data_IF_071347325011
#
_entry.id   IF_071347325011
#
_cell.length_a   1.000
_cell.length_b   1.000
_cell.length_c   1.000
_cell.angle_alpha   90.00
_cell.angle_beta   90.00
_cell.angle_gamma   90.00
#
_symmetry.space_group_name_H-M   'P 1'
#
loop_
_entity.id
_entity.type
_entity.pdbx_description
1 polymer ?
#
# COMPACT_ATOMS: atom_id res chain seq x y z
N UNK A 1 11.22 -8.80 -22.28
CA UNK A 1 12.46 -7.70 -21.93
C UNK A 1 13.36 -6.79 -20.72
N UNK A 2 12.12 -6.83 -20.05
CA UNK A 2 12.99 -6.11 -18.30
C UNK A 2 13.64 -7.36 -17.83
N UNK A 3 13.53 -8.93 -17.83
CA UNK A 3 13.67 -9.79 -17.09
C UNK A 3 15.19 -10.21 -17.81
N UNK A 4 15.31 -10.54 -19.63
CA UNK A 4 16.56 -10.15 -20.39
C UNK A 4 17.72 -8.84 -19.61
N UNK A 5 17.40 -8.05 -20.27
CA UNK A 5 17.89 -6.95 -19.70
C UNK A 5 18.69 -6.97 -18.06
N UNK A 6 18.27 -7.03 -17.11
CA UNK A 6 18.43 -6.98 -15.69
C UNK A 6 18.46 -8.56 -14.97
N UNK A 7 18.44 -9.49 -15.75
CA UNK A 7 18.83 -10.72 -15.23
C UNK A 7 17.82 -11.20 -14.08
N UNK A 8 16.43 -11.24 -14.51
CA UNK A 8 15.64 -11.51 -13.75
C UNK A 8 14.46 -12.60 -14.27
N UNK A 9 14.00 -13.24 -13.40
CA UNK A 9 13.12 -14.37 -13.52
C UNK A 9 12.02 -13.90 -13.28
N UNK A 10 11.35 -13.07 -13.27
CA UNK A 10 9.94 -12.29 -13.41
C UNK A 10 8.55 -12.88 -13.99
N UNK A 11 7.69 -13.45 -13.20
CA UNK A 11 6.53 -14.03 -14.12
C UNK A 11 5.18 -12.55 -14.23
N UNK A 12 4.62 -12.45 -15.52
CA UNK A 12 4.07 -11.81 -16.26
C UNK A 12 2.77 -12.73 -15.93
N UNK A 13 1.55 -12.19 -14.97
CA UNK A 13 0.28 -13.06 -14.79
C UNK A 13 -0.57 -12.16 -15.49
N UNK A 14 -1.31 -12.29 -16.71
CA UNK A 14 -2.10 -11.31 -17.10
C UNK A 14 -3.40 -11.23 -16.56
N UNK A 15 -4.17 -11.28 -15.68
CA UNK A 15 -5.51 -11.64 -14.97
C UNK A 15 -5.15 -10.35 -13.63
N UNK A 16 -6.67 -10.37 -12.74
CA UNK A 16 -7.06 -9.90 -12.14
C UNK A 16 -5.98 -10.18 -10.22
N UNK A 17 -5.86 -9.71 -9.75
CA UNK A 17 -5.25 -9.79 -8.52
C UNK A 17 -6.09 -10.90 -7.70
N UNK A 18 -5.43 -12.28 -7.46
CA UNK A 18 -6.08 -13.21 -6.31
C UNK A 18 -4.99 -13.76 -5.82
N UNK A 19 -5.75 -14.05 -4.26
CA UNK A 19 -4.65 -14.73 -3.24
C UNK A 19 -4.03 -15.96 -3.70
N UNK A 20 -4.82 -16.69 -4.29
CA UNK A 20 -4.13 -18.02 -4.73
C UNK A 20 -2.96 -17.24 -5.42
N UNK A 21 -3.21 -16.69 -6.30
CA UNK A 21 -1.85 -16.49 -7.36
C UNK A 21 -0.04 -16.08 -6.72
N UNK A 22 -0.41 -15.88 -5.04
CA UNK A 22 0.26 -15.94 -4.60
C UNK A 22 1.35 -17.16 -4.03
N UNK A 23 1.83 -17.35 -5.71
CA UNK A 23 2.68 -18.96 -5.49
C UNK A 23 3.83 -18.97 -3.96
N UNK A 24 4.25 -20.28 -3.69
CA UNK A 24 5.13 -20.95 -2.71
C UNK A 24 6.42 -20.37 -2.93
N UNK A 25 6.96 -19.39 -3.12
CA UNK A 25 8.22 -19.08 -3.42
C UNK A 25 8.95 -18.37 -2.10
N UNK A 26 8.96 -19.65 -1.15
CA UNK A 26 9.92 -19.21 0.04
C UNK A 26 8.95 -18.93 1.95
N UNK A 27 9.51 -19.07 2.31
CA UNK A 27 9.51 -19.06 3.97
C UNK A 27 9.28 -17.55 4.58
N UNK A 28 9.85 -16.81 3.72
CA UNK A 28 9.83 -15.17 3.85
C UNK A 28 8.69 -14.27 4.08
N UNK A 29 8.89 -13.03 4.55
CA UNK A 29 7.70 -12.26 4.07
C UNK A 29 7.23 -11.88 2.94
N UNK A 30 6.08 -12.32 2.45
CA UNK A 30 5.86 -11.84 1.09
C UNK A 30 5.12 -9.87 1.30
N UNK A 31 5.08 -9.49 -0.24
CA UNK A 31 4.90 -7.82 -0.19
C UNK A 31 3.65 -8.07 -1.39
N UNK A 32 2.93 -7.68 -0.87
CA UNK A 32 2.13 -7.04 -2.16
C UNK A 32 2.32 -5.46 -2.29
N UNK A 33 2.66 -5.01 -3.64
CA UNK A 33 3.05 -3.80 -4.14
C UNK A 33 1.45 -3.79 -5.10
N UNK A 34 1.10 -2.28 -5.06
CA UNK A 34 -0.05 -1.98 -5.70
C UNK A 34 0.14 -0.96 -6.45
N UNK A 35 -0.33 -0.17 -7.66
CA UNK A 35 -0.37 0.93 -8.47
C UNK A 35 -1.65 0.99 -8.92
N UNK A 36 -2.58 0.49 -8.18
CA UNK A 36 -3.80 0.44 -8.94
C UNK A 36 -5.01 1.85 -9.00
N UNK A 37 -5.57 2.36 -9.90
CA UNK A 37 -5.74 4.17 -10.85
C UNK A 37 -7.26 3.46 -10.10
N UNK A 38 -7.99 2.32 -10.19
CA UNK A 38 -9.58 2.51 -9.79
C UNK A 38 -10.02 1.97 -7.98
N UNK A 39 -10.78 2.74 -7.80
CA UNK A 39 -11.26 2.74 -6.53
C UNK A 39 -11.79 0.69 -6.64
N UNK A 40 -12.38 0.58 -7.46
CA UNK A 40 -12.87 -0.87 -7.80
C UNK A 40 -11.69 -2.01 -7.44
N UNK A 41 -10.35 -1.66 -8.10
CA UNK A 41 -9.54 -2.62 -8.25
C UNK A 41 -9.01 -2.11 -6.30
N UNK A 42 -8.90 -1.72 -6.06
CA UNK A 42 -8.44 -1.37 -4.56
C UNK A 42 -8.94 -1.69 -3.25
N UNK A 43 -10.47 -2.71 -3.71
CA UNK A 43 -11.67 -2.89 -3.22
C UNK A 43 -11.24 -4.73 -3.10
N UNK A 44 -10.79 -4.61 -4.00
CA UNK A 44 -10.96 -6.62 -4.47
C UNK A 44 -9.48 -6.55 -3.90
N UNK A 45 -9.02 -5.91 -4.06
CA UNK A 45 -7.11 -5.86 -3.62
C UNK A 45 -7.23 -6.27 -1.82
N UNK A 46 -7.83 -4.90 -1.33
CA UNK A 46 -8.48 -5.21 0.34
C UNK A 46 -8.65 -6.84 0.54
N UNK A 47 -9.78 -6.97 -0.08
CA UNK A 47 -10.55 -8.28 0.14
C UNK A 47 -9.74 -9.67 0.16
N UNK A 48 -8.98 -9.31 -1.07
CA UNK A 48 -7.83 -10.64 -1.07
C UNK A 48 -6.57 -10.12 -0.57
N UNK A 49 -6.40 -9.16 0.21
CA UNK A 49 -5.19 -9.19 1.19
C UNK A 49 -5.28 -9.77 2.18
N UNK A 50 -6.74 -9.02 2.89
CA UNK A 50 -7.35 -9.28 4.26
C UNK A 50 -7.62 -10.87 4.83
N UNK A 51 -8.41 -11.89 3.78
CA UNK A 51 -8.86 -12.75 3.84
C UNK A 51 -8.05 -13.28 4.45
N UNK A 52 -8.38 -15.11 5.25
CA UNK A 52 -7.63 -15.84 5.89
C UNK A 52 -6.58 -16.41 5.20
N UNK A 53 -6.67 -16.85 4.21
CA UNK A 53 -6.08 -17.68 3.46
C UNK A 53 -4.19 -16.74 2.26
N UNK A 54 -4.52 -15.69 2.40
CA UNK A 54 -3.80 -14.44 1.91
C UNK A 54 -2.58 -14.40 2.84
N UNK A 55 -1.03 -14.69 1.90
CA UNK A 55 0.07 -14.90 2.56
C UNK A 55 0.90 -13.24 2.70
N UNK A 56 -0.12 -12.76 2.33
CA UNK A 56 0.73 -11.17 2.27
C UNK A 56 1.18 -10.65 3.40
N UNK A 57 2.23 -10.53 3.96
CA UNK A 57 2.36 -9.97 5.64
C UNK A 57 2.51 -8.53 4.87
N UNK A 58 3.16 -7.83 4.10
CA UNK A 58 3.31 -6.54 3.47
C UNK A 58 1.97 -6.16 2.62
N UNK A 59 1.92 -4.85 2.15
CA UNK A 59 1.23 -4.30 1.23
C UNK A 59 1.65 -2.70 1.05
N UNK A 60 2.40 -2.52 -0.07
CA UNK A 60 2.69 -1.35 -0.05
C UNK A 60 1.89 -0.38 -1.69
N UNK A 61 1.02 0.68 -1.14
CA UNK A 61 0.48 0.40 -1.89
C UNK A 61 0.74 2.49 -2.28
N UNK A 62 0.43 2.30 -3.75
CA UNK A 62 1.00 4.04 -4.33
C UNK A 62 -0.38 4.36 -5.10
N UNK A 63 -0.23 5.51 -4.61
CA UNK A 63 -1.60 5.79 -5.31
C UNK A 63 -1.25 7.54 -5.87
N UNK A 64 -1.80 8.06 -6.58
CA UNK A 64 -1.80 9.20 -7.30
C UNK A 64 -2.93 10.13 -7.85
N UNK A 65 -2.80 11.52 -7.48
CA UNK A 65 -3.86 12.22 -7.69
C UNK A 65 -3.29 13.34 -8.79
N UNK A 66 -3.57 14.14 -9.87
CA UNK A 66 -3.20 15.01 -10.36
C UNK A 66 -2.15 15.53 -9.98
N UNK A 67 -1.96 16.14 -8.76
CA UNK A 67 -0.55 16.74 -8.13
C UNK A 67 0.03 16.45 -6.90
N UNK A 68 -0.39 15.02 -6.64
CA UNK A 68 -0.34 14.52 -5.20
C UNK A 68 -0.06 13.55 -5.20
N UNK A 69 0.76 12.59 -4.53
CA UNK A 69 0.82 10.64 -4.19
C UNK A 69 0.38 10.41 -2.61
N UNK A 70 -0.20 9.53 -2.47
CA UNK A 70 0.35 8.68 -1.25
C UNK A 70 0.86 7.66 -1.42
N UNK A 71 1.62 7.30 -0.50
CA UNK A 71 2.42 5.91 -0.44
C UNK A 71 2.62 5.46 0.63
N UNK A 72 1.83 3.99 1.04
CA UNK A 72 1.79 3.42 2.40
C UNK A 72 2.24 2.01 2.49
N UNK A 73 2.91 2.04 3.25
CA UNK A 73 3.47 0.35 3.40
C UNK A 73 2.57 -0.16 4.95
N UNK A 74 1.90 -1.10 4.66
CA UNK A 74 0.50 -1.63 6.26
C UNK A 74 1.01 -2.80 5.77
N UNK A 75 0.65 -4.29 6.53
CA UNK A 75 0.29 -5.23 7.15
C UNK A 75 -1.60 -5.06 7.06
N UNK A 76 -1.42 -6.43 5.97
CA UNK A 76 -3.07 -6.85 6.39
C UNK A 76 -3.03 -7.61 7.45
N UNK A 77 -2.36 -8.20 8.11
CA UNK A 77 -2.03 -9.58 8.87
C UNK A 77 -1.18 -8.76 10.09
N UNK A 78 -1.26 -8.96 11.26
CA UNK A 78 -0.18 -9.33 12.59
C UNK A 78 1.17 -9.57 11.72
N UNK A 79 1.98 -8.92 12.02
CA UNK A 79 3.53 -9.88 11.78
C UNK A 79 4.46 -8.95 13.07
N UNK A 80 4.77 -9.82 13.78
CA UNK A 80 5.64 -8.90 14.64
C UNK A 80 6.84 -7.91 14.37
N UNK A 81 6.61 -6.70 14.54
CA UNK A 81 7.12 -5.56 14.67
C UNK A 81 7.79 -5.44 15.94
N UNK A 82 9.02 -5.62 16.56
CA UNK A 82 9.07 -4.93 17.93
C UNK A 82 8.56 -3.67 18.36
N UNK A 83 8.56 -2.86 17.15
CA UNK A 83 8.23 -1.64 17.90
C UNK A 83 6.67 -1.31 17.63
N UNK A 84 5.72 -2.15 17.27
CA UNK A 84 4.48 -2.36 17.46
C UNK A 84 3.61 -3.52 18.53
N UNK A 85 4.56 -3.49 19.31
CA UNK A 85 4.13 -4.54 20.41
C UNK A 85 2.23 -4.30 20.89
N UNK A 86 2.41 -2.72 21.12
CA UNK A 86 0.50 -2.86 22.01
C UNK A 86 -0.45 -2.48 20.51
N UNK A 87 0.16 -2.94 19.38
CA UNK A 87 -0.36 -2.54 18.25
C UNK A 87 -1.00 -3.70 17.02
N UNK A 88 -0.31 -4.44 17.08
CA UNK A 88 0.14 -5.89 16.77
C UNK A 88 0.12 -5.92 14.90
N UNK A 89 0.06 -3.93 14.31
CA UNK A 89 0.40 -4.28 12.83
C UNK A 89 0.47 -2.86 12.57
N UNK A 90 0.93 -2.37 10.89
CA UNK A 90 0.83 -1.44 10.94
C UNK A 90 -0.41 -1.09 10.00
N UNK A 91 -1.27 0.00 10.38
CA UNK A 91 -2.64 0.37 9.52
C UNK A 91 -2.07 0.32 7.87
N UNK A 92 -3.33 -0.07 7.14
CA UNK A 92 -3.06 -0.69 5.24
C UNK A 92 -3.32 1.12 4.80
N UNK A 93 -3.37 1.29 3.71
CA UNK A 93 -3.83 2.40 2.89
C UNK A 93 -5.70 2.60 3.22
N UNK A 94 -6.20 1.96 3.31
CA UNK A 94 -7.46 1.88 3.09
C UNK A 94 -8.22 1.37 4.47
N UNK A 95 -7.14 1.35 5.78
CA UNK A 95 -7.59 1.75 6.58
C UNK A 95 -7.30 3.25 7.26
N UNK A 96 -5.97 3.86 6.82
CA UNK A 96 -6.07 5.03 7.03
C UNK A 96 -7.15 6.25 6.08
N UNK A 97 -7.61 5.97 5.43
CA UNK A 97 -7.87 6.64 4.06
C UNK A 97 -8.92 5.37 3.38
N UNK A 98 -10.34 5.38 4.59
CA UNK A 98 -11.67 4.53 4.04
C UNK A 98 -12.02 4.84 2.63
N UNK A 99 -12.08 6.45 2.71
CA UNK A 99 -12.52 7.25 1.28
C UNK A 99 -12.04 6.53 -0.25
N UNK A 100 -11.07 6.20 0.16
CA UNK A 100 -10.06 4.96 -0.96
C UNK A 100 -11.21 3.96 -1.35
N UNK A 101 -12.08 3.44 -0.99
CA UNK A 101 -12.80 2.09 -1.04
C UNK A 101 -14.18 2.74 -2.00
N UNK A 102 -14.48 4.01 -1.13
CA UNK A 102 -15.78 4.61 -1.49
C UNK A 102 -15.81 4.95 -3.43
N UNK A 103 -17.27 4.24 -3.94
CA UNK A 103 -17.85 5.19 -5.59
C UNK A 103 -17.40 6.11 -5.84
N UNK A 104 -16.45 6.62 -5.91
CA UNK A 104 -16.88 8.01 -6.64
C UNK A 104 -16.81 7.97 -7.92
N UNK A 105 -18.02 8.47 -8.21
CA UNK A 105 -18.53 8.46 -9.57
C UNK A 105 -17.72 8.13 -10.76
N UNK A 106 -16.94 6.84 -10.95
CA UNK A 106 -16.27 6.58 -11.84
C UNK A 106 -16.80 6.74 -12.92
N UNK A 107 -16.17 7.63 -13.80
CA UNK A 107 -16.99 8.27 -15.16
C UNK A 107 -17.06 6.60 -15.84
N UNK A 108 -17.40 6.38 -16.35
CA UNK A 108 -17.54 4.74 -17.61
C UNK A 108 -17.04 5.07 -18.38
N UNK A 109 -16.39 6.14 -18.79
CA UNK A 109 -15.44 6.49 -19.89
C UNK A 109 -14.27 5.89 -19.74
N UNK A 110 -14.04 4.84 -21.13
CA UNK A 110 -12.96 3.60 -20.86
C UNK A 110 -11.19 4.87 -20.87
N UNK A 111 -10.54 4.49 -19.77
CA UNK A 111 -9.52 5.24 -19.39
C UNK A 111 -8.41 4.93 -20.28
N UNK A 112 -9.00 4.57 -21.61
CA UNK A 112 -7.92 4.33 -23.17
C UNK A 112 -7.26 5.10 -24.14
N UNK A 113 -7.46 6.05 -23.14
CA UNK A 113 -6.07 6.78 -23.93
C UNK A 113 -5.06 7.14 -22.77
N UNK A 114 -3.62 6.58 -22.53
CA UNK A 114 -2.27 7.09 -22.37
C UNK A 114 -2.34 8.20 -22.39
N UNK A 115 -2.67 9.12 -23.34
CA UNK A 115 -2.93 10.39 -23.80
C UNK A 115 -3.94 11.50 -22.79
N UNK A 116 -5.31 10.89 -22.33
CA UNK A 116 -5.59 11.29 -21.33
C UNK A 116 -5.20 11.15 -19.70
N UNK A 117 -4.40 10.09 -19.65
CA UNK A 117 -3.72 9.80 -18.52
C UNK A 117 -2.55 10.84 -18.31
N UNK A 118 -1.81 10.85 -19.08
CA UNK A 118 -0.73 11.87 -19.07
C UNK A 118 -1.37 13.02 -18.95
N UNK A 119 -2.46 13.55 -19.50
CA UNK A 119 -3.00 14.91 -19.67
C UNK A 119 -3.56 15.76 -18.23
N UNK A 120 -3.65 14.10 -17.18
CA UNK A 120 -4.57 14.54 -15.87
C UNK A 120 -3.51 13.61 -15.03
N UNK A 121 -2.65 13.59 -14.79
CA UNK A 121 -1.50 13.49 -14.21
C UNK A 121 -0.11 14.25 -14.56
N UNK A 122 0.40 15.08 -13.26
CA UNK A 122 1.30 15.61 -13.49
C UNK A 122 2.70 14.91 -13.58
N UNK A 123 3.58 15.12 -14.58
CA UNK A 123 4.48 14.61 -15.01
C UNK A 123 5.74 13.94 -13.53
N UNK A 124 5.76 14.79 -12.84
CA UNK A 124 6.48 14.11 -11.38
C UNK A 124 6.01 12.95 -10.66
N UNK A 125 4.41 13.25 -10.62
CA UNK A 125 3.65 12.26 -9.18
C UNK A 125 4.19 11.15 -9.27
N UNK A 126 4.21 10.04 -10.55
CA UNK A 126 4.24 9.11 -10.53
C UNK A 126 6.25 8.77 -9.95
N UNK A 127 7.00 9.56 -10.68
CA UNK A 127 8.30 9.36 -10.63
C UNK A 127 8.74 9.31 -9.00
N UNK A 128 7.89 10.72 -8.15
CA UNK A 128 8.13 10.50 -6.51
C UNK A 128 7.92 9.66 -5.95
N UNK A 129 6.14 9.38 -6.37
CA UNK A 129 5.39 8.33 -5.67
C UNK A 129 6.65 6.46 -5.40
N UNK A 130 7.47 6.41 -6.36
CA UNK A 130 8.59 5.10 -6.67
C UNK A 130 9.44 5.67 -6.14
N UNK A 131 9.77 6.72 -5.98
CA UNK A 131 10.83 7.09 -5.09
C UNK A 131 10.67 6.74 -3.68
N UNK A 132 9.51 7.88 -3.35
CA UNK A 132 9.32 7.20 -1.81
C UNK A 132 8.75 5.56 -1.11
N UNK A 133 8.25 4.88 -2.33
CA UNK A 133 7.98 3.76 -2.29
C UNK A 133 9.10 2.81 -2.14
N UNK A 134 9.93 2.60 -2.65
CA UNK A 134 11.72 2.34 -3.16
C UNK A 134 12.36 2.67 -1.61
N UNK A 135 12.43 4.10 -0.98
CA UNK A 135 13.07 4.22 0.37
C UNK A 135 12.36 3.61 1.42
N UNK A 136 10.97 3.56 1.60
CA UNK A 136 10.33 2.75 2.43
C UNK A 136 10.26 1.29 2.45
N UNK A 137 10.94 0.27 1.21
CA UNK A 137 11.14 -0.37 1.21
C UNK A 137 12.60 -1.27 1.79
N UNK A 138 13.93 -0.23 1.02
CA UNK A 138 14.94 0.15 1.46
C UNK A 138 14.95 -0.04 2.87
N UNK A 139 14.52 0.40 3.73
CA UNK A 139 14.21 1.01 5.15
C UNK A 139 13.71 -0.16 5.51
N UNK A 140 12.65 -1.12 5.46
CA UNK A 140 12.28 -2.38 5.80
C UNK A 140 13.32 -3.45 5.92
N UNK A 141 14.20 -3.21 4.46
CA UNK A 141 15.13 -4.19 4.55
C UNK A 141 16.36 -4.06 5.22
N UNK A 142 16.21 -2.95 5.84
CA UNK A 142 17.24 -2.72 6.79
C UNK A 142 17.36 -2.57 8.33
N UNK A 143 16.01 -2.53 8.50
CA UNK A 143 15.85 -2.42 10.17
C UNK A 143 14.48 -2.08 10.43
N UNK A 144 14.41 -1.84 11.58
CA UNK A 144 13.32 -0.76 12.60
C UNK A 144 12.94 0.41 11.16
N UNK A 145 11.55 0.01 10.98
CA UNK A 145 10.88 1.37 10.20
C UNK A 145 10.54 2.78 11.22
N UNK A 146 10.61 3.34 10.88
CA UNK A 146 10.30 4.74 11.77
C UNK A 146 8.73 5.37 11.28
N UNK A 147 8.70 5.39 9.53
CA UNK A 147 7.52 5.98 9.27
C UNK A 147 7.16 4.75 7.60
N UNK A 148 5.87 4.57 7.96
CA UNK A 148 4.89 3.31 6.73
C UNK A 148 4.44 4.18 5.76
N UNK A 149 4.42 5.57 5.41
CA UNK A 149 3.95 6.21 4.08
C UNK A 149 4.60 7.69 4.75
N UNK A 150 4.13 8.23 3.04
CA UNK A 150 4.60 9.56 2.78
C UNK A 150 3.06 10.09 2.09
N UNK A 151 2.59 11.02 2.29
CA UNK A 151 2.03 12.26 1.29
C UNK A 151 2.90 12.82 0.84
N UNK A 152 2.08 13.47 -0.36
CA UNK A 152 3.08 14.09 -1.11
C UNK A 152 1.92 14.93 -1.83
N UNK A 153 2.14 16.39 -1.53
CA UNK A 153 1.73 17.64 -2.92
C UNK A 153 2.93 18.03 -3.33
N UNK A 154 2.83 18.07 -5.05
CA UNK A 154 3.98 18.97 -5.72
C UNK A 154 3.72 20.06 -5.82
N UNK A 155 2.12 20.63 -6.08
CA UNK A 155 1.79 21.62 -6.19
C UNK A 155 2.35 22.55 -4.79
N UNK A 156 2.15 22.59 -3.77
CA UNK A 156 2.69 22.86 -2.73
C UNK A 156 3.91 22.45 -2.29
N UNK A 157 4.32 22.01 -2.90
CA UNK A 157 5.98 21.33 -2.47
C UNK A 157 5.61 20.82 -0.86
N UNK A 158 4.99 19.83 -0.65
CA UNK A 158 4.98 19.69 0.70
C UNK A 158 5.07 18.13 0.34
N UNK A 159 5.82 17.34 1.27
CA UNK A 159 5.87 16.10 1.48
C UNK A 159 5.93 16.01 3.29
N UNK A 160 4.99 15.04 3.62
CA UNK A 160 4.67 14.85 4.74
C UNK A 160 4.58 12.77 5.52
N UNK A 161 5.29 12.64 6.34
CA UNK A 161 5.77 11.33 6.59
C UNK A 161 4.47 10.89 7.35
N UNK A 162 4.57 9.22 7.53
CA UNK A 162 3.51 8.89 8.17
C UNK A 162 4.07 7.84 9.42
N UNK A 163 4.12 8.51 10.11
CA UNK A 163 4.90 8.25 11.44
C UNK A 163 4.19 6.58 12.10
N UNK A 164 5.22 5.67 12.08
CA UNK A 164 5.03 4.43 12.91
C UNK A 164 4.80 4.82 14.58
N UNK A 165 3.52 5.40 14.48
CA UNK A 165 2.96 5.92 16.06
C UNK A 165 1.15 6.07 15.97
N UNK A 166 0.73 5.65 16.86
CA UNK A 166 -0.49 5.27 17.39
C UNK A 166 -1.20 6.78 17.33
N UNK A 167 -0.74 7.74 18.02
CA UNK A 167 -0.88 8.91 18.04
C UNK A 167 -1.21 9.69 16.82
N UNK A 168 -0.60 9.69 15.91
CA UNK A 168 -0.47 9.71 14.67
C UNK A 168 -1.70 9.08 13.98
N UNK A 169 -1.77 7.66 14.14
CA UNK A 169 -2.90 6.94 13.26
C UNK A 169 -4.42 6.98 14.09
N UNK A 170 -4.57 7.83 14.96
CA UNK A 170 -5.56 8.48 15.76
C UNK A 170 -6.00 9.31 15.13
N UNK A 171 -5.52 10.26 14.41
CA UNK A 171 -5.75 11.38 13.52
C UNK A 171 -6.34 10.85 12.47
N UNK A 172 -6.10 9.69 11.77
CA UNK A 172 -6.66 9.06 10.52
C UNK A 172 -7.88 8.40 10.94
N UNK A 173 -8.40 8.51 12.00
CA UNK A 173 -9.33 7.60 12.62
C UNK A 173 -8.92 6.34 13.07
N UNK A 174 -7.82 5.74 13.37
CA UNK A 174 -7.76 4.65 13.57
C UNK A 174 -7.78 4.15 14.78
N UNK A 175 -9.02 3.56 15.70
CA UNK A 175 -8.68 3.26 16.98
C UNK A 175 -8.09 2.07 17.57
N UNK A 176 -8.00 2.00 19.08
CA UNK A 176 -7.05 0.78 19.26
C UNK A 176 -8.42 -0.33 19.77
N UNK A 177 -8.30 -1.30 19.14
CA UNK A 177 -9.06 -2.96 18.89
C UNK A 177 -8.29 -3.57 20.33
N UNK A 178 -9.25 -3.47 21.42
CA UNK A 178 -9.04 -4.15 22.65
C UNK A 178 -8.56 -5.48 22.16
N UNK A 179 -7.67 -6.29 22.49
CA UNK A 179 -7.16 -7.65 22.07
C UNK A 179 -8.61 -8.50 22.72
N UNK A 180 -9.31 -9.49 22.10
CA UNK A 180 -10.53 -9.87 22.98
C UNK A 180 -9.86 -11.19 23.41
N UNK A 181 -9.91 -10.95 24.89
CA UNK A 181 -9.25 -11.83 25.58
C UNK A 181 -8.13 -12.04 26.29
N UNK A 182 -7.99 -11.27 27.15
CA UNK A 182 -7.23 -11.48 28.51
C UNK A 182 -7.88 -11.39 29.24
N UNK A 183 -8.90 -12.60 29.86
CA UNK A 183 -9.33 -12.74 31.05
C UNK A 183 -8.41 -13.04 31.90
N UNK A 184 -8.14 -11.80 33.48
CA UNK A 184 -7.46 -12.36 34.15
C UNK A 184 -8.27 -13.16 35.00
N UNK A 185 -7.63 -14.69 34.83
CA UNK A 185 -7.46 -15.04 36.33
C UNK A 185 -6.84 -14.82 37.29
#
# INVERSE_FOLDING_TARGET
RLNQYFGLDWDAVPQHYDASLATDHGSGPSIAISCVDSARSRRDLHRNLFQRGSRATYWLDLGNTESGAQVVLGQPKPYPLPELQEWGRLPCVTELFPQLLEEQQEDDAPSCSVRISLQSQGLFVNDMAVRWASQLLYELFRGPIRQHGVLVNLSSKRSGPIDVNPAVWKRFGIRRRKPRGLQAE
#
